data_IF_660227369819
#
_entry.id   IF_660227369819
#
_cell.length_a   1.000
_cell.length_b   1.000
_cell.length_c   1.000
_cell.angle_alpha   90.00
_cell.angle_beta   90.00
_cell.angle_gamma   90.00
#
_symmetry.space_group_name_H-M   'P 1'
#
loop_
_entity.id
_entity.type
_entity.pdbx_description
1 polymer ?
#
# COMPACT_ATOMS: atom_id res chain seq x y z
N UNK A 1 -2.96 -6.02 53.26
CA UNK A 1 -2.53 -4.91 52.42
C UNK A 1 -4.20 -4.74 51.00
N UNK A 2 -4.16 -3.76 50.94
CA UNK A 2 -5.11 -3.23 49.92
C UNK A 2 -4.42 -3.43 48.44
N UNK A 3 -5.29 -3.32 47.31
CA UNK A 3 -4.74 -3.79 46.27
C UNK A 3 -5.53 -2.79 45.28
N UNK A 4 -4.94 -1.87 44.21
CA UNK A 4 -5.35 -1.14 43.26
C UNK A 4 -5.53 -2.11 41.85
N UNK A 5 -6.84 -2.14 41.37
CA UNK A 5 -6.51 -3.01 39.91
C UNK A 5 -6.88 -2.07 39.14
N UNK A 6 -6.50 -2.47 37.34
CA UNK A 6 -6.44 -1.84 36.09
C UNK A 6 -6.38 -2.70 35.01
N UNK A 7 -7.73 -2.51 34.12
CA UNK A 7 -7.84 -3.44 33.05
C UNK A 7 -7.69 -2.76 31.44
N UNK A 8 -7.64 -2.91 30.63
CA UNK A 8 -7.09 -2.48 29.47
C UNK A 8 -7.74 -3.30 28.24
N UNK A 9 -8.73 -2.64 27.69
CA UNK A 9 -9.66 -3.33 26.13
C UNK A 9 -8.69 -2.30 24.81
N UNK A 10 -8.59 -2.75 24.07
CA UNK A 10 -8.01 -1.90 22.95
C UNK A 10 -9.58 -1.94 22.21
N UNK A 11 -9.86 -1.19 21.10
CA UNK A 11 -11.16 -0.90 20.15
C UNK A 11 -10.70 -0.44 18.89
N UNK A 12 -11.18 -1.24 18.04
CA UNK A 12 -11.21 -1.10 17.17
C UNK A 12 -10.51 -0.27 15.82
N UNK A 13 -8.88 -0.74 14.76
CA UNK A 13 -8.64 -0.30 14.11
C UNK A 13 -9.66 -0.49 12.81
N UNK A 14 -10.06 -1.18 11.86
CA UNK A 14 -10.65 -1.28 10.71
C UNK A 14 -9.86 -2.56 9.72
N UNK A 15 -8.65 -2.57 10.49
CA UNK A 15 -7.76 -3.40 9.59
C UNK A 15 -6.81 -4.74 10.44
N UNK A 16 -7.12 -4.75 11.76
CA UNK A 16 -6.96 -5.62 13.10
C UNK A 16 -7.81 -6.65 13.71
N UNK A 17 -8.00 -7.67 12.76
CA UNK A 17 -9.05 -8.87 13.00
C UNK A 17 -8.58 -10.00 14.47
N UNK A 18 -7.15 -9.66 14.79
CA UNK A 18 -6.82 -10.54 16.24
C UNK A 18 -5.62 -10.05 17.20
N UNK A 19 -5.62 -9.68 18.46
CA UNK A 19 -5.10 -9.03 19.17
C UNK A 19 -3.93 -9.65 19.87
N UNK A 20 -4.37 -11.13 20.10
CA UNK A 20 -3.68 -12.18 21.00
C UNK A 20 -1.96 -11.77 20.75
N UNK A 21 -1.40 -10.78 20.46
CA UNK A 21 -0.38 -11.12 19.99
C UNK A 21 0.84 -9.89 20.62
N UNK A 22 -0.79 -8.91 20.92
CA UNK A 22 -0.39 -7.63 21.15
C UNK A 22 0.04 -8.03 22.98
N UNK A 23 0.48 -6.83 23.70
CA UNK A 23 0.77 -6.89 25.14
C UNK A 23 1.07 -5.74 25.58
N UNK A 24 1.22 -5.50 26.76
CA UNK A 24 1.01 -4.37 27.67
C UNK A 24 1.81 -4.12 28.98
N UNK A 25 2.24 -3.46 29.44
CA UNK A 25 2.70 -2.83 30.71
C UNK A 25 1.89 -1.45 31.35
N UNK A 26 1.21 -2.11 32.65
CA UNK A 26 1.14 -1.07 33.34
C UNK A 26 1.79 -0.57 34.16
N UNK A 27 2.00 0.80 34.59
CA UNK A 27 2.74 1.85 35.24
C UNK A 27 1.38 2.52 36.34
N UNK A 28 1.33 1.97 37.77
CA UNK A 28 0.81 2.25 38.50
C UNK A 28 1.62 3.48 39.58
N UNK A 29 0.64 4.85 40.03
CA UNK A 29 1.46 5.69 40.64
C UNK A 29 0.89 6.44 41.69
N UNK A 30 1.02 5.44 43.23
CA UNK A 30 0.15 5.89 43.92
C UNK A 30 0.13 7.08 44.73
N UNK A 31 -0.77 7.41 45.73
CA UNK A 31 -1.02 8.40 46.46
C UNK A 31 -0.11 9.47 47.19
N UNK A 32 1.39 8.33 47.36
CA UNK A 32 2.25 8.68 47.77
C UNK A 32 3.45 9.46 46.85
N UNK A 33 3.17 9.19 45.77
CA UNK A 33 4.49 9.43 44.67
C UNK A 33 5.33 8.28 44.10
N UNK A 34 4.71 6.98 45.02
CA UNK A 34 5.78 5.43 44.63
C UNK A 34 5.18 5.13 43.56
N UNK A 35 6.03 4.30 42.57
CA UNK A 35 5.85 4.16 41.26
C UNK A 35 6.09 2.28 41.10
N UNK A 36 5.44 1.71 40.43
CA UNK A 36 5.00 0.71 40.13
C UNK A 36 5.09 0.33 38.46
N UNK A 37 5.66 -0.87 38.24
CA UNK A 37 5.45 -1.57 36.95
C UNK A 37 5.18 -2.92 37.01
N UNK A 38 4.17 -3.17 35.84
CA UNK A 38 3.33 -4.87 35.66
C UNK A 38 4.67 -5.34 35.20
N UNK A 39 4.78 -6.65 34.96
CA UNK A 39 5.15 -7.37 33.78
C UNK A 39 4.49 -7.25 32.81
N UNK A 40 5.17 -7.56 31.61
CA UNK A 40 4.50 -7.48 30.13
C UNK A 40 3.19 -8.91 30.20
N UNK A 41 1.93 -8.34 30.21
CA UNK A 41 0.95 -9.12 30.10
C UNK A 41 0.14 -8.85 28.51
N UNK A 42 -0.37 -9.82 28.41
CA UNK A 42 -0.52 -10.25 26.81
C UNK A 42 -2.59 -9.76 26.62
N UNK A 43 -2.89 -9.91 25.53
CA UNK A 43 -4.61 -9.24 25.36
C UNK A 43 -4.78 -10.66 24.79
N UNK A 44 -6.07 -10.99 25.07
CA UNK A 44 -7.44 -12.05 24.22
C UNK A 44 -7.18 -11.19 22.37
N UNK A 45 -7.75 -12.57 21.73
CA UNK A 45 -8.17 -12.13 20.47
C UNK A 45 -9.05 -11.11 20.02
N UNK A 46 -10.06 -10.54 21.03
CA UNK A 46 -11.01 -9.48 21.12
C UNK A 46 -10.14 -8.50 21.56
N UNK A 47 -9.33 -7.83 22.05
CA UNK A 47 -8.56 -6.74 22.35
C UNK A 47 -8.80 -6.34 23.55
N UNK A 48 -9.31 -7.59 24.73
CA UNK A 48 -9.38 -7.75 25.57
C UNK A 48 -8.47 -7.65 26.46
N UNK A 49 -7.33 -6.64 27.78
CA UNK A 49 -6.21 -7.20 28.14
C UNK A 49 -6.86 -8.29 29.61
N UNK A 50 -5.22 -8.56 30.11
CA UNK A 50 -5.88 -9.29 31.24
C UNK A 50 -6.02 -8.33 32.62
N UNK A 51 -6.32 -8.44 33.48
CA UNK A 51 -6.38 -8.03 34.45
C UNK A 51 -5.33 -7.46 35.42
N UNK A 52 -5.18 -6.48 35.73
CA UNK A 52 -3.22 -6.63 36.44
C UNK A 52 -3.61 -5.69 38.10
N UNK A 53 -2.77 -6.05 38.84
CA UNK A 53 -3.02 -5.24 40.02
C UNK A 53 -1.29 -4.76 40.44
N UNK A 54 -1.71 -3.64 41.70
CA UNK A 54 -0.69 -3.22 42.45
C UNK A 54 -0.90 -3.20 44.00
N UNK A 55 0.04 -3.95 44.91
CA UNK A 55 0.18 -3.60 46.29
C UNK A 55 0.48 -2.59 46.23
N UNK A 56 -0.42 -1.86 47.41
CA UNK A 56 -0.97 -0.54 48.36
C UNK A 56 0.23 -0.78 50.01
N UNK A 57 0.72 0.45 49.95
CA UNK A 57 1.17 0.32 51.65
C UNK A 57 -0.23 1.09 52.44
N UNK A 58 0.30 0.44 53.84
CA UNK A 58 -0.83 1.02 54.28
C UNK A 58 -1.50 2.63 54.60
N UNK A 59 -0.72 3.59 54.54
CA UNK A 59 -1.11 5.00 54.12
C UNK A 59 -1.27 5.38 52.79
N UNK A 60 -1.17 4.46 52.00
CA UNK A 60 -1.48 4.92 50.31
C UNK A 60 -3.22 4.82 49.81
N UNK A 61 -3.74 5.86 49.32
CA UNK A 61 -5.07 5.69 49.53
C UNK A 61 -5.43 5.60 47.61
N UNK A 62 -6.18 4.27 47.60
CA UNK A 62 -6.56 3.44 46.10
C UNK A 62 -6.92 4.24 45.38
N UNK A 63 -8.18 5.37 45.66
CA UNK A 63 -8.44 5.94 44.87
C UNK A 63 -8.25 7.41 44.72
N UNK A 64 -6.92 7.75 45.29
CA UNK A 64 -5.80 8.93 44.41
C UNK A 64 -4.48 8.13 43.91
N UNK A 65 -4.81 7.14 43.47
CA UNK A 65 -3.82 5.97 42.58
C UNK A 65 -4.04 6.05 41.42
N UNK A 66 -3.18 6.36 40.50
CA UNK A 66 -2.94 6.57 38.41
C UNK A 66 -2.49 5.26 37.96
N UNK A 67 -2.99 4.85 36.92
CA UNK A 67 -2.51 3.76 36.22
C UNK A 67 -2.33 4.50 34.69
N UNK A 68 -0.94 4.15 33.90
CA UNK A 68 -0.91 4.54 32.44
C UNK A 68 -0.70 3.26 31.79
N UNK A 69 -0.73 2.68 30.56
CA UNK A 69 -0.12 1.40 29.87
C UNK A 69 0.21 2.23 28.91
N UNK A 70 1.52 1.02 28.38
CA UNK A 70 2.35 1.25 27.37
C UNK A 70 1.68 0.09 26.66
N UNK A 71 1.56 -0.02 25.51
CA UNK A 71 0.87 -1.10 24.25
C UNK A 71 2.19 -1.84 23.82
N UNK A 72 2.45 -2.81 23.53
CA UNK A 72 3.36 -2.92 22.65
C UNK A 72 2.70 -4.09 21.54
N UNK A 73 3.36 -3.83 20.41
CA UNK A 73 3.19 -4.85 19.38
C UNK A 73 3.56 -6.00 19.19
N UNK A 74 2.37 -6.90 17.96
CA UNK A 74 3.32 -8.24 18.14
C UNK A 74 4.76 -8.60 17.77
N UNK A 75 5.56 -7.28 17.22
CA UNK A 75 7.18 -7.39 17.13
C UNK A 75 8.16 -7.39 18.61
N UNK A 76 7.13 -6.60 19.36
CA UNK A 76 7.32 -6.49 20.94
C UNK A 76 8.27 -5.10 21.08
N UNK A 77 7.76 -4.22 19.96
CA UNK A 77 7.90 -2.69 20.12
C UNK A 77 6.89 -1.93 20.36
N UNK A 78 7.18 -1.06 21.56
CA UNK A 78 6.30 0.14 21.98
C UNK A 78 5.69 0.71 20.96
N UNK A 79 4.41 0.75 21.48
CA UNK A 79 3.49 1.39 20.40
C UNK A 79 2.93 3.06 21.09
N UNK A 80 3.70 3.91 20.02
CA UNK A 80 3.80 5.50 20.20
C UNK A 80 4.26 5.86 21.50
N UNK A 81 5.65 5.73 21.86
CA UNK A 81 6.25 5.79 23.78
C UNK A 81 6.11 6.85 23.88
N UNK A 82 5.44 8.12 23.19
CA UNK A 82 5.24 9.44 23.61
C UNK A 82 3.96 9.56 23.87
N UNK A 83 3.22 8.46 23.22
CA UNK A 83 1.40 8.89 24.12
C UNK A 83 1.64 8.11 25.65
N UNK A 84 1.13 8.52 26.39
CA UNK A 84 0.82 8.08 27.75
C UNK A 84 -0.46 7.47 28.32
N UNK A 85 -0.69 6.35 27.91
CA UNK A 85 -2.63 5.61 27.58
C UNK A 85 -2.53 5.91 29.39
N UNK A 86 -3.14 7.03 29.88
CA UNK A 86 -3.88 6.86 31.09
C UNK A 86 -5.23 6.27 31.35
N UNK A 87 -5.63 5.63 32.14
CA UNK A 87 -6.44 4.62 32.46
C UNK A 87 -7.33 4.72 34.21
N UNK A 88 -8.48 3.85 34.01
CA UNK A 88 -8.81 3.66 35.40
C UNK A 88 -7.94 2.85 36.39
N UNK A 89 -8.03 2.98 37.47
CA UNK A 89 -7.93 2.15 38.77
C UNK A 89 -9.26 1.90 39.17
N UNK A 90 -9.36 0.32 39.76
CA UNK A 90 -10.59 0.50 41.09
C UNK A 90 -10.10 -0.70 41.87
N UNK A 91 -10.56 -0.57 43.02
CA UNK A 91 -11.00 -1.49 44.26
C UNK A 91 -11.60 -2.79 44.03
N UNK A 92 -11.92 -3.49 44.43
CA UNK A 92 -12.51 -4.66 43.81
C UNK A 92 -13.13 -5.30 45.72
N UNK A 93 -14.55 -4.78 45.46
CA UNK A 93 -15.68 -5.91 46.35
C UNK A 93 -16.25 -7.28 46.00
N UNK A 94 -16.88 -7.88 46.76
CA UNK A 94 -16.97 -9.00 46.51
C UNK A 94 -17.74 -9.75 45.22
N UNK A 95 -18.38 -8.51 45.13
CA UNK A 95 -19.21 -8.99 43.57
C UNK A 95 -18.77 -7.42 42.26
N UNK A 96 -17.82 -7.21 42.71
CA UNK A 96 -17.55 -5.30 41.65
C UNK A 96 -17.30 -6.34 39.96
N UNK A 97 -17.50 -5.20 39.27
CA UNK A 97 -17.35 -5.68 37.83
C UNK A 97 -16.46 -5.02 37.42
N UNK A 98 -15.46 -5.36 37.14
CA UNK A 98 -13.80 -4.59 36.36
C UNK A 98 -14.23 -2.99 35.82
N UNK A 99 -13.88 -2.20 35.83
CA UNK A 99 -13.52 -0.83 35.45
C UNK A 99 -12.73 -0.84 33.86
N UNK A 100 -12.79 -0.98 32.73
CA UNK A 100 -12.51 -0.93 31.31
C UNK A 100 -11.85 0.26 31.09
N UNK A 101 -10.87 0.59 30.95
CA UNK A 101 -10.28 1.32 30.41
C UNK A 101 -10.38 0.99 28.53
N UNK A 102 -11.01 1.62 27.56
CA UNK A 102 -11.07 1.69 26.68
C UNK A 102 -9.88 2.52 25.40
N UNK A 103 -9.44 1.98 25.15
CA UNK A 103 -8.40 2.50 24.44
C UNK A 103 -8.21 2.50 22.95
N UNK A 104 -9.07 3.52 21.80
CA UNK A 104 -9.58 3.07 20.32
C UNK A 104 -7.77 3.56 19.80
N UNK A 105 -7.37 2.24 19.30
CA UNK A 105 -5.84 1.93 18.78
C UNK A 105 -5.62 2.62 17.28
N UNK A 106 -5.80 4.12 17.15
CA UNK A 106 -5.99 4.58 15.92
C UNK A 106 -4.40 4.43 15.59
N UNK A 107 -4.24 3.25 14.53
CA UNK A 107 -2.42 2.92 13.87
C UNK A 107 -2.75 4.56 12.90
N UNK A 108 -2.55 5.46 12.91
CA UNK A 108 -2.55 6.48 11.61
C UNK A 108 -1.49 7.13 12.54
N UNK A 109 -0.68 7.48 11.23
CA UNK A 109 0.42 8.43 10.88
C UNK A 109 0.15 10.07 11.74
N UNK A 110 0.56 10.06 12.57
CA UNK A 110 0.32 11.68 13.25
C UNK A 110 0.98 12.62 11.81
N UNK A 111 0.29 13.55 10.73
CA UNK A 111 0.62 14.60 10.55
C UNK A 111 0.55 16.02 11.51
N UNK A 112 1.26 16.21 11.61
CA UNK A 112 1.11 17.57 12.86
C UNK A 112 1.57 18.78 12.34
N UNK A 113 0.42 19.25 11.64
CA UNK A 113 0.85 21.13 11.27
C UNK A 113 1.31 22.02 12.64
N UNK A 114 2.54 22.53 12.47
CA UNK A 114 3.03 23.43 13.11
C UNK A 114 4.43 23.00 13.50
N UNK A 115 5.63 23.24 12.73
CA UNK A 115 6.49 23.86 13.35
C UNK A 115 7.10 25.40 13.20
N UNK A 116 7.17 25.66 14.50
CA UNK A 116 7.79 26.76 15.02
C UNK A 116 8.50 26.20 17.09
N UNK A 117 9.41 26.08 16.47
CA UNK A 117 10.59 26.30 17.81
C UNK A 117 10.87 25.74 18.71
N UNK A 118 11.68 24.16 17.99
CA UNK A 118 12.61 23.75 19.33
C UNK A 118 13.76 22.68 18.43
N UNK A 119 14.55 23.22 18.11
CA UNK A 119 15.78 22.67 17.48
C UNK A 119 15.84 21.58 18.67
N UNK A 120 16.20 19.92 18.26
CA UNK A 120 17.03 19.30 19.14
C UNK A 120 17.99 18.47 18.15
N UNK A 121 18.86 17.70 18.44
CA UNK A 121 20.37 17.57 17.44
C UNK A 121 19.25 16.58 16.96
N UNK A 122 19.47 16.44 15.53
CA UNK A 122 19.06 15.44 14.61
C UNK A 122 19.12 14.04 14.88
N UNK A 123 17.97 13.67 15.24
CA UNK A 123 17.81 12.25 15.19
C UNK A 123 16.75 12.04 13.87
N UNK A 124 17.95 11.78 12.91
CA UNK A 124 17.57 11.46 11.56
C UNK A 124 16.47 9.95 11.24
N UNK A 125 15.33 9.98 11.63
CA UNK A 125 14.38 9.11 11.09
C UNK A 125 14.35 8.77 9.92
N UNK A 126 15.04 7.56 9.18
CA UNK A 126 14.56 7.36 8.21
C UNK A 126 13.69 6.87 7.89
N UNK A 127 13.63 7.61 6.27
CA UNK A 127 11.84 7.61 5.52
C UNK A 127 11.54 6.40 4.70
N UNK A 128 10.67 5.43 5.01
CA UNK A 128 10.29 4.18 4.77
C UNK A 128 8.75 4.67 4.12
N UNK A 129 8.86 3.95 2.38
CA UNK A 129 7.51 4.40 1.66
C UNK A 129 7.01 3.22 1.68
N UNK A 130 5.56 3.54 1.72
CA UNK A 130 4.71 2.11 1.85
C UNK A 130 4.83 1.75 0.16
N UNK A 131 5.07 0.25 0.39
CA UNK A 131 5.09 -0.64 -1.06
C UNK A 131 4.14 0.06 -1.74
N UNK A 132 4.49 0.52 -3.27
CA UNK A 132 3.40 0.93 -4.27
C UNK A 132 3.04 -0.56 -4.72
N UNK A 133 1.61 -0.38 -4.74
CA UNK A 133 1.03 -1.71 -5.90
C UNK A 133 1.48 -1.64 -7.53
N UNK A 134 1.89 -0.77 -7.85
CA UNK A 134 2.52 -0.57 -9.00
C UNK A 134 3.53 -1.83 -8.70
N UNK A 135 4.65 -1.61 -7.64
CA UNK A 135 6.02 -2.70 -7.57
C UNK A 135 5.84 -3.96 -7.69
N UNK A 136 4.34 -3.80 -6.75
CA UNK A 136 4.00 -5.50 -7.01
C UNK A 136 3.76 -6.41 -8.22
N UNK A 137 2.57 -5.35 -8.75
CA UNK A 137 2.37 -5.63 -10.22
C UNK A 137 3.83 -6.50 -11.14
N UNK A 138 4.44 -5.24 -10.64
CA UNK A 138 5.55 -5.55 -12.09
C UNK A 138 6.61 -6.90 -11.59
N UNK A 139 6.48 -7.37 -10.32
CA UNK A 139 7.16 -8.33 -9.66
C UNK A 139 6.40 -9.61 -10.43
N UNK A 140 5.06 -9.72 -9.90
CA UNK A 140 4.23 -10.50 -10.79
C UNK A 140 4.23 -10.77 -12.00
N UNK A 141 4.57 -10.19 -12.83
CA UNK A 141 4.19 -10.05 -14.09
C UNK A 141 6.03 -9.77 -14.95
N UNK A 142 6.75 -10.06 -13.60
CA UNK A 142 8.10 -9.90 -14.39
C UNK A 142 8.94 -10.78 -15.77
N UNK A 143 8.05 -11.91 -15.71
CA UNK A 143 8.70 -12.91 -17.08
C UNK A 143 7.50 -12.06 -18.16
N UNK A 144 6.74 -11.88 -17.99
CA UNK A 144 6.14 -11.83 -19.80
C UNK A 144 6.19 -10.32 -20.30
N UNK A 145 6.91 -9.37 -18.54
CA UNK A 145 7.21 -8.03 -19.23
C UNK A 145 8.48 -8.47 -19.74
N UNK A 146 9.39 -8.98 -19.03
CA UNK A 146 11.08 -9.43 -19.75
C UNK A 146 11.11 -9.61 -21.17
N UNK A 147 9.94 -10.80 -21.26
CA UNK A 147 9.73 -11.45 -23.17
C UNK A 147 8.68 -10.89 -23.91
N UNK A 148 8.22 -9.69 -23.09
CA UNK A 148 7.52 -8.84 -24.28
C UNK A 148 8.70 -8.12 -24.89
N UNK A 149 9.32 -7.34 -23.66
CA UNK A 149 10.51 -6.36 -24.21
C UNK A 149 11.59 -6.98 -24.99
N UNK A 150 12.00 -8.25 -25.07
CA UNK A 150 12.98 -8.61 -25.82
C UNK A 150 11.64 -9.28 -27.21
N UNK A 151 10.94 -9.66 -26.77
CA UNK A 151 10.49 -10.25 -28.33
C UNK A 151 10.11 -8.92 -29.28
N UNK A 152 9.91 -7.36 -28.46
CA UNK A 152 9.22 -6.46 -29.56
C UNK A 152 10.53 -5.57 -29.58
N UNK A 153 11.85 -5.97 -29.31
CA UNK A 153 13.29 -4.84 -29.48
C UNK A 153 13.20 -3.57 -28.27
N UNK A 154 12.28 -3.81 -27.35
CA UNK A 154 12.34 -2.94 -26.37
C UNK A 154 13.19 -3.22 -24.73
N UNK A 155 13.33 -2.02 -24.20
CA UNK A 155 13.87 -2.36 -23.03
C UNK A 155 12.82 -2.59 -21.92
N UNK A 156 12.74 -4.24 -21.32
CA UNK A 156 11.79 -4.52 -20.43
C UNK A 156 11.56 -3.33 -19.30
N UNK A 157 12.50 -2.53 -18.97
CA UNK A 157 12.26 -1.60 -17.80
C UNK A 157 11.53 -0.53 -18.15
N UNK A 158 11.03 -0.43 -19.62
CA UNK A 158 9.57 0.90 -19.88
C UNK A 158 8.80 -0.06 -20.01
N UNK A 159 8.44 -1.28 -20.28
CA UNK A 159 7.24 -2.00 -20.04
C UNK A 159 6.72 -2.22 -18.82
N UNK A 160 8.00 -2.16 -17.45
CA UNK A 160 7.63 -2.17 -16.41
C UNK A 160 7.29 -0.45 -15.84
N UNK A 161 7.63 0.27 -16.22
CA UNK A 161 7.68 1.92 -16.00
C UNK A 161 5.71 1.84 -16.16
N UNK A 162 5.38 1.24 -17.06
CA UNK A 162 3.95 1.84 -17.96
C UNK A 162 2.89 0.72 -17.05
N UNK A 163 3.52 -0.35 -16.63
CA UNK A 163 2.79 -1.19 -15.78
C UNK A 163 2.70 -0.79 -14.70
N UNK A 164 3.57 -0.31 -13.89
CA UNK A 164 3.84 0.28 -12.66
C UNK A 164 3.20 1.57 -12.68
N UNK A 165 2.85 2.34 -13.20
CA UNK A 165 1.95 3.68 -13.59
C UNK A 165 0.82 3.31 -13.12
N UNK A 166 -0.11 2.41 -14.37
CA UNK A 166 -0.66 2.06 -14.40
C UNK A 166 -2.14 1.49 -13.11
N UNK A 167 -0.63 0.31 -12.11
CA UNK A 167 -1.37 0.26 -11.11
C UNK A 167 -0.56 0.74 -9.92
N UNK A 168 0.42 2.01 -9.65
CA UNK A 168 0.38 2.90 -8.89
C UNK A 168 -0.41 2.75 -7.41
N UNK A 169 -1.67 3.23 -7.36
CA UNK A 169 -2.52 3.37 -6.53
C UNK A 169 -3.00 2.31 -6.26
N UNK A 170 -3.60 0.86 -6.67
CA UNK A 170 -3.86 -0.55 -7.10
C UNK A 170 -5.52 -0.07 -6.49
N UNK A 171 -6.42 -1.69 -5.87
CA UNK A 171 -7.38 -2.04 -6.16
C UNK A 171 -8.92 -1.47 -7.14
N UNK A 172 -8.38 -0.39 -7.32
CA UNK A 172 -9.15 0.97 -8.25
C UNK A 172 -9.51 0.28 -9.87
N UNK A 173 -8.46 -0.15 -10.20
CA UNK A 173 -7.83 -0.45 -11.69
C UNK A 173 -8.46 -2.02 -11.56
N UNK A 174 -8.99 -3.06 -10.84
CA UNK A 174 -8.92 -4.42 -10.59
C UNK A 174 -11.05 -3.95 -10.45
N UNK A 175 -11.05 -3.29 -9.90
CA UNK A 175 -12.43 -3.01 -9.26
C UNK A 175 -12.90 -1.53 -10.35
N UNK A 176 -12.54 -1.47 -10.95
CA UNK A 176 -13.12 -0.36 -12.45
C UNK A 176 -12.95 -1.47 -13.72
N UNK A 177 -12.37 -2.73 -13.81
CA UNK A 177 -12.72 -3.27 -14.95
C UNK A 177 -13.55 -4.38 -14.39
N UNK A 178 -13.88 -4.73 -13.25
CA UNK A 178 -15.14 -5.54 -12.70
C UNK A 178 -16.35 -4.60 -12.47
N UNK A 179 -16.38 -3.63 -12.12
CA UNK A 179 -17.64 -2.53 -11.97
C UNK A 179 -17.55 -1.90 -13.40
N UNK A 180 -17.34 -1.64 -14.02
CA UNK A 180 -17.30 -1.64 -15.85
C UNK A 180 -17.92 -2.31 -16.81
N UNK A 181 -17.43 -3.52 -15.84
CA UNK A 181 -18.27 -4.91 -16.70
C UNK A 181 -19.84 -5.32 -15.83
N UNK A 182 -19.86 -5.02 -14.82
CA UNK A 182 -21.16 -4.77 -14.00
C UNK A 182 -22.14 -3.75 -14.53
N UNK A 183 -21.97 -2.49 -14.36
CA UNK A 183 -22.48 -0.98 -14.75
C UNK A 183 -22.77 -1.17 -16.18
N UNK A 184 -21.51 -1.14 -17.13
CA UNK A 184 -22.20 -1.19 -18.46
C UNK A 184 -22.99 -2.25 -18.88
N UNK A 185 -23.98 -2.96 -17.91
CA UNK A 185 -24.70 -4.64 -18.38
C UNK A 185 -24.28 -5.02 -19.19
N UNK A 186 -22.79 -5.49 -19.31
CA UNK A 186 -21.94 -6.22 -20.17
C UNK A 186 -21.18 -5.67 -21.58
N UNK A 187 -21.56 -4.42 -21.90
CA UNK A 187 -20.96 -3.49 -23.13
C UNK A 187 -19.22 -3.29 -23.02
N UNK A 188 -18.68 -3.47 -23.88
CA UNK A 188 -17.20 -3.07 -24.09
C UNK A 188 -17.16 -2.07 -24.95
N UNK A 189 -16.55 -1.19 -24.79
CA UNK A 189 -16.29 0.05 -25.46
C UNK A 189 -14.86 0.45 -26.41
N UNK A 190 -14.61 0.46 -27.03
CA UNK A 190 -13.20 0.78 -27.98
C UNK A 190 -12.47 1.31 -27.48
N UNK A 191 -12.39 2.84 -26.74
CA UNK A 191 -12.12 3.61 -26.28
C UNK A 191 -11.57 3.42 -24.72
N UNK A 192 -12.40 2.43 -24.15
CA UNK A 192 -12.05 2.31 -22.88
C UNK A 192 -10.51 1.58 -22.54
N UNK A 193 -10.68 1.44 -21.68
CA UNK A 193 -9.13 0.88 -21.05
C UNK A 193 -9.29 -0.37 -19.91
N UNK A 194 -8.90 -1.33 -20.00
CA UNK A 194 -8.72 -2.55 -19.42
C UNK A 194 -7.74 -3.16 -19.12
N UNK A 195 -7.74 -4.61 -18.41
CA UNK A 195 -6.68 -5.48 -18.45
C UNK A 195 -5.18 -5.47 -17.73
N UNK A 196 -4.30 -5.71 -17.44
CA UNK A 196 -2.54 -5.91 -17.39
C UNK A 196 -2.16 -4.51 -17.24
N UNK A 197 -2.54 -3.91 -18.55
CA UNK A 197 -1.64 -2.62 -19.11
C UNK A 197 -2.54 -2.12 -19.16
N UNK A 198 -4.23 -1.62 -18.39
CA UNK A 198 -5.38 -0.24 -18.74
C UNK A 198 -4.77 -0.05 -20.27
N UNK A 199 -5.09 -1.03 -21.35
CA UNK A 199 -5.00 -0.72 -22.50
C UNK A 199 -6.45 -0.12 -23.47
N UNK A 200 -6.34 0.39 -24.31
CA UNK A 200 -8.06 0.81 -24.76
C UNK A 200 -7.95 -0.40 -25.96
N UNK A 201 -9.29 -0.61 -25.34
CA UNK A 201 -9.79 -2.60 -26.35
C UNK A 201 -9.62 -2.11 -27.94
N UNK A 202 -9.94 -1.08 -28.47
CA UNK A 202 -9.94 -0.74 -29.83
C UNK A 202 -8.61 -1.28 -30.08
N UNK A 203 -7.66 -0.47 -29.31
CA UNK A 203 -6.17 -0.14 -29.76
C UNK A 203 -5.43 -1.49 -29.46
N UNK A 204 -6.17 -2.20 -28.99
CA UNK A 204 -5.57 -4.11 -28.64
C UNK A 204 -5.91 -4.60 -29.66
N UNK A 205 -7.26 -4.79 -29.94
CA UNK A 205 -7.45 -5.39 -30.93
C UNK A 205 -7.23 -5.44 -32.17
N UNK A 206 -6.93 -3.74 -32.98
CA UNK A 206 -6.24 -3.18 -33.97
C UNK A 206 -4.70 -3.79 -34.19
N UNK A 207 -3.80 -3.93 -32.88
CA UNK A 207 -2.66 -4.19 -32.18
C UNK A 207 -2.53 -6.12 -32.14
N UNK A 208 -3.74 -6.60 -31.95
CA UNK A 208 -3.53 -8.29 -32.57
C UNK A 208 -3.97 -8.92 -34.24
N UNK A 209 -4.48 -7.58 -34.71
CA UNK A 209 -5.41 -7.87 -35.56
C UNK A 209 -6.66 -8.84 -36.11
N UNK A 210 -7.47 -8.12 -34.94
CA UNK A 210 -8.60 -9.15 -34.61
C UNK A 210 -9.21 -8.54 -36.19
N UNK A 211 -10.27 -9.61 -36.30
CA UNK A 211 -11.57 -9.18 -37.18
C UNK A 211 -12.58 -8.82 -36.98
N UNK A 212 -12.36 -7.32 -37.43
CA UNK A 212 -13.63 -6.71 -37.08
C UNK A 212 -15.03 -7.07 -37.58
N UNK A 213 -14.87 -7.58 -38.40
CA UNK A 213 -16.59 -8.37 -39.14
C UNK A 213 -16.68 -9.22 -37.98
N UNK A 214 -16.11 -10.14 -36.98
CA UNK A 214 -17.00 -10.50 -35.68
C UNK A 214 -17.42 -9.71 -34.87
N UNK A 215 -19.00 -9.83 -35.02
CA UNK A 215 -19.69 -8.58 -33.78
C UNK A 215 -18.80 -8.98 -32.70
N UNK A 216 -18.64 -10.00 -31.94
CA UNK A 216 -17.86 -10.38 -30.49
C UNK A 216 -16.54 -9.54 -30.87
N UNK A 217 -15.90 -8.94 -31.69
CA UNK A 217 -14.45 -8.53 -31.45
C UNK A 217 -13.49 -7.82 -30.28
N UNK A 218 -15.16 -6.78 -29.99
CA UNK A 218 -14.19 -6.47 -28.70
C UNK A 218 -14.13 -6.59 -27.41
N UNK A 219 -15.24 -7.95 -27.15
CA UNK A 219 -15.55 -8.84 -26.13
C UNK A 219 -14.16 -10.11 -26.06
N UNK A 220 -14.03 -10.36 -27.10
CA UNK A 220 -13.01 -11.46 -27.14
C UNK A 220 -11.26 -10.63 -26.80
N UNK A 221 -11.18 -9.30 -27.21
CA UNK A 221 -9.80 -8.67 -26.50
C UNK A 221 -10.21 -8.45 -25.51
N UNK A 222 -11.41 -7.92 -25.45
CA UNK A 222 -11.28 -7.58 -23.58
C UNK A 222 -10.69 -8.65 -22.80
N UNK A 223 -11.50 -9.74 -23.13
CA UNK A 223 -11.39 -11.23 -22.42
C UNK A 223 -10.11 -11.79 -22.08
N UNK A 224 -9.38 -11.55 -23.72
CA UNK A 224 -7.77 -11.84 -23.55
C UNK A 224 -6.66 -10.86 -23.07
N UNK A 225 -7.23 -9.68 -23.24
CA UNK A 225 -6.00 -8.34 -22.13
C UNK A 225 -6.40 -8.64 -20.28
N UNK A 226 -7.54 -9.14 -20.49
CA UNK A 226 -7.95 -9.27 -19.28
C UNK A 226 -7.16 -10.31 -18.16
N UNK A 227 -7.19 -11.70 -19.33
CA UNK A 227 -6.97 -13.34 -18.76
C UNK A 227 -5.68 -13.82 -18.77
N UNK A 228 -4.58 -12.75 -20.19
CA UNK A 228 -3.78 -13.29 -21.15
C UNK A 228 -2.74 -12.74 -20.57
N UNK A 229 -1.81 -12.60 -19.57
CA UNK A 229 -0.91 -11.49 -19.01
C UNK A 229 0.19 -11.36 -20.71
N UNK A 230 0.86 -12.50 -20.52
CA UNK A 230 1.94 -12.79 -21.94
C UNK A 230 0.92 -12.10 -23.21
N UNK A 231 0.10 -11.86 -23.45
CA UNK A 231 -0.73 -10.99 -24.88
C UNK A 231 -0.49 -9.50 -24.37
N UNK A 232 -1.31 -9.33 -22.86
CA UNK A 232 -1.23 -7.97 -22.39
C UNK A 232 -0.03 -7.18 -22.61
N UNK A 233 1.23 -7.84 -22.04
CA UNK A 233 2.77 -7.33 -21.80
C UNK A 233 3.13 -7.39 -23.21
N UNK A 234 2.91 -8.19 -24.20
CA UNK A 234 3.78 -7.68 -25.45
C UNK A 234 2.62 -6.78 -25.99
N UNK A 235 1.27 -6.79 -26.11
CA UNK A 235 0.46 -5.65 -26.50
C UNK A 235 1.15 -4.24 -25.90
N UNK A 236 1.56 -3.62 -24.68
CA UNK A 236 2.37 -2.83 -24.12
C UNK A 236 3.56 -2.57 -25.20
N UNK A 237 3.82 -3.52 -24.99
CA UNK A 237 5.30 -2.93 -26.06
C UNK A 237 5.32 -2.50 -27.47
N UNK A 238 4.03 -3.81 -28.11
CA UNK A 238 4.08 -3.49 -29.47
C UNK A 238 3.31 -1.68 -29.37
N UNK A 239 2.56 -0.92 -28.17
CA UNK A 239 2.17 0.04 -28.63
C UNK A 239 3.29 1.13 -28.57
N UNK A 240 4.62 0.77 -27.61
CA UNK A 240 5.62 1.48 -27.27
C UNK A 240 6.29 1.55 -28.77
N UNK A 241 6.87 -0.11 -29.55
CA UNK A 241 6.90 0.31 -30.98
C UNK A 241 6.12 1.24 -31.81
N UNK A 242 4.97 1.13 -31.95
CA UNK A 242 4.60 1.93 -32.52
C UNK A 242 4.43 3.28 -32.56
N UNK A 243 4.48 3.95 -31.29
CA UNK A 243 4.87 5.11 -31.07
C UNK A 243 6.13 6.01 -31.20
N UNK A 244 7.48 4.68 -31.24
CA UNK A 244 8.70 4.98 -31.74
C UNK A 244 8.53 5.25 -33.68
N UNK A 245 7.77 4.41 -34.28
CA UNK A 245 7.48 4.32 -35.75
C UNK A 245 6.83 5.37 -35.90
N UNK A 246 6.38 6.11 -35.49
CA UNK A 246 5.39 7.38 -35.68
C UNK A 246 6.87 8.74 -35.28
N UNK A 247 7.69 8.19 -34.66
CA UNK A 247 9.03 9.52 -34.50
C UNK A 247 9.84 9.11 -35.58
N UNK A 248 10.00 7.82 -35.99
CA UNK A 248 10.98 7.04 -37.03
C UNK A 248 12.32 6.89 -35.98
N UNK A 249 12.02 7.01 -34.91
CA UNK A 249 13.37 6.21 -33.77
C UNK A 249 12.91 5.78 -32.38
N UNK A 250 13.83 4.76 -31.55
CA UNK A 250 13.16 4.39 -30.53
C UNK A 250 12.87 4.91 -29.40
N UNK A 251 11.64 5.19 -28.93
CA UNK A 251 11.02 6.11 -27.40
C UNK A 251 11.96 5.46 -26.85
N UNK A 252 12.11 7.02 -26.04
CA UNK A 252 12.83 7.00 -24.53
C UNK A 252 12.32 6.18 -23.41
N UNK A 253 12.70 6.15 -22.28
CA UNK A 253 11.37 5.70 -21.39
C UNK A 253 10.20 6.74 -20.91
N UNK A 254 10.70 8.04 -21.11
CA UNK A 254 9.78 9.24 -20.46
C UNK A 254 8.73 9.39 -21.75
N UNK A 255 9.47 9.47 -22.91
CA UNK A 255 8.89 9.23 -24.19
C UNK A 255 7.20 8.52 -24.18
N UNK A 256 7.89 6.87 -23.28
CA UNK A 256 7.23 5.67 -23.83
C UNK A 256 6.22 5.72 -22.73
N UNK A 257 6.24 5.98 -21.58
CA UNK A 257 5.18 6.69 -20.70
C UNK A 257 4.11 7.98 -21.17
N UNK A 258 4.78 8.64 -20.98
CA UNK A 258 3.83 10.02 -21.64
C UNK A 258 2.94 9.36 -23.32
N UNK A 259 3.36 8.53 -24.13
CA UNK A 259 3.15 8.13 -24.96
C UNK A 259 1.65 7.38 -24.85
N UNK A 260 2.38 6.14 -24.19
CA UNK A 260 1.05 5.08 -23.49
C UNK A 260 -0.15 5.80 -23.03
N UNK A 261 0.40 6.73 -22.15
CA UNK A 261 -0.67 7.68 -21.19
C UNK A 261 -1.86 8.43 -21.93
N UNK A 262 -0.99 9.31 -22.81
CA UNK A 262 -1.47 10.57 -23.31
C UNK A 262 -1.97 10.58 -24.73
N UNK A 263 -0.97 9.47 -25.53
CA UNK A 263 -0.97 9.59 -26.92
C UNK A 263 -0.08 10.64 -27.88
N UNK A 264 -0.06 10.47 -29.17
CA UNK A 264 0.92 10.87 -29.91
C UNK A 264 0.88 12.70 -29.79
N UNK A 265 -0.57 13.36 -29.03
CA UNK A 265 0.01 14.82 -29.07
C UNK A 265 0.44 15.18 -27.74
N UNK A 266 0.91 14.57 -26.93
CA UNK A 266 1.00 14.99 -25.48
C UNK A 266 2.61 14.21 -25.64
N UNK A 267 3.02 13.47 -26.47
CA UNK A 267 3.99 12.75 -26.88
C UNK A 267 5.17 13.94 -27.54
N UNK A 268 4.37 15.03 -28.55
CA UNK A 268 5.25 15.38 -29.08
C UNK A 268 4.96 17.06 -28.57
N UNK A 269 4.12 17.69 -27.19
CA UNK A 269 4.45 18.67 -26.52
C UNK A 269 5.54 18.09 -25.59
N UNK A 270 5.64 16.96 -25.53
CA UNK A 270 6.67 16.56 -24.59
C UNK A 270 8.22 17.03 -25.10
N UNK A 271 8.26 16.22 -26.24
CA UNK A 271 9.41 16.89 -26.84
C UNK A 271 9.97 17.77 -27.39
N UNK A 272 8.89 18.89 -27.40
CA UNK A 272 9.18 20.49 -27.70
C UNK A 272 9.05 20.97 -26.15
N UNK A 273 9.14 20.39 -25.10
CA UNK A 273 9.26 21.24 -23.71
C UNK A 273 7.91 22.29 -23.65
N UNK A 274 7.42 21.75 -24.19
CA UNK A 274 5.69 22.29 -23.72
C UNK A 274 4.97 22.01 -22.88
N UNK A 275 5.16 20.72 -22.25
CA UNK A 275 4.74 20.63 -21.00
C UNK A 275 5.00 21.04 -19.89
N UNK A 276 4.12 22.46 -18.75
CA UNK A 276 4.50 22.83 -17.72
C UNK A 276 4.90 21.78 -16.80
N UNK A 277 6.28 22.20 -16.01
CA UNK A 277 6.48 21.35 -14.75
C UNK A 277 5.34 20.93 -13.73
N UNK A 278 4.61 21.59 -13.06
CA UNK A 278 3.36 21.51 -12.35
C UNK A 278 2.43 20.39 -12.90
N UNK A 279 1.87 20.40 -14.65
CA UNK A 279 1.87 18.66 -14.84
C UNK A 279 2.48 17.98 -15.06
N UNK A 280 3.10 18.23 -14.70
CA UNK A 280 4.37 16.83 -14.87
C UNK A 280 3.77 16.34 -13.13
N UNK A 281 3.90 17.14 -12.04
CA UNK A 281 4.06 16.16 -10.72
C UNK A 281 2.86 15.92 -11.02
N UNK A 282 0.85 15.78 -11.56
CA UNK A 282 0.41 15.70 -11.49
C UNK A 282 0.10 14.21 -11.84
N UNK A 283 0.88 14.54 -13.42
CA UNK A 283 0.48 13.59 -14.49
C UNK A 283 0.46 12.12 -14.62
N UNK A 284 -0.38 10.98 -14.59
CA UNK A 284 0.34 9.61 -14.81
C UNK A 284 1.15 9.03 -15.32
N UNK A 285 1.59 9.50 -16.62
CA UNK A 285 3.12 9.22 -16.92
C UNK A 285 3.96 9.88 -16.42
N UNK A 286 3.69 10.46 -15.61
CA UNK A 286 5.42 10.79 -14.62
C UNK A 286 5.39 10.09 -13.09
N UNK A 287 4.26 9.39 -12.83
CA UNK A 287 4.24 8.11 -11.53
C UNK A 287 5.47 8.05 -11.55
N UNK A 288 5.95 6.86 -12.19
CA UNK A 288 6.88 5.69 -12.60
C UNK A 288 8.38 6.49 -12.59
N UNK A 289 8.26 8.01 -13.11
CA UNK A 289 10.06 8.25 -13.20
C UNK A 289 10.70 8.81 -12.54
N UNK A 290 10.25 8.36 -10.84
CA UNK A 290 10.96 8.58 -9.59
C UNK A 290 11.16 7.18 -8.82
N UNK A 291 10.79 6.02 -9.41
CA UNK A 291 10.69 5.14 -9.32
C UNK A 291 11.40 3.52 -9.54
N UNK A 292 12.49 4.18 -10.56
CA UNK A 292 13.09 3.66 -11.41
C UNK A 292 14.15 2.43 -11.38
N UNK A 293 14.92 2.97 -10.09
CA UNK A 293 16.09 2.01 -9.25
C UNK A 293 14.32 1.01 -8.86
N UNK A 294 13.60 1.61 -8.32
CA UNK A 294 12.51 0.25 -7.29
C UNK A 294 11.99 -0.63 -8.06
N UNK A 295 11.73 0.14 -9.60
CA UNK A 295 10.65 -0.63 -10.85
C UNK A 295 11.88 -1.75 -11.57
N UNK A 296 13.22 -1.64 -11.41
CA UNK A 296 13.86 -2.46 -11.87
C UNK A 296 14.18 -3.90 -10.82
N UNK A 297 14.22 -3.59 -9.29
CA UNK A 297 14.73 -4.21 -8.72
C UNK A 297 13.29 -5.28 -8.47
N UNK A 298 11.58 -4.65 -8.68
CA UNK A 298 10.80 -5.44 -8.76
C UNK A 298 10.62 -6.27 -10.32
N UNK A 299 11.16 -5.84 -11.43
CA UNK A 299 11.70 -6.77 -12.00
C UNK A 299 12.25 -8.00 -11.83
N UNK A 300 13.70 -8.18 -11.37
CA UNK A 300 14.47 -8.96 -10.86
C UNK A 300 13.45 -9.91 -9.57
N UNK A 301 12.64 -9.67 -9.16
CA UNK A 301 12.02 -10.01 -7.68
C UNK A 301 12.03 -9.62 -6.63
N UNK A 302 12.55 -8.52 -6.61
CA UNK A 302 12.74 -7.84 -5.77
C UNK A 302 11.79 -6.49 -4.68
N UNK A 303 10.83 -6.48 -4.37
CA UNK A 303 10.26 -5.42 -3.93
C UNK A 303 10.66 -5.08 -2.86
N UNK A 304 11.42 -3.49 -3.45
CA UNK A 304 11.93 -2.74 -2.79
C UNK A 304 11.39 -1.54 -2.43
N UNK A 305 10.55 -0.60 -1.85
CA UNK A 305 10.10 0.85 -2.19
C UNK A 305 10.97 1.88 -1.62
N UNK A 306 11.66 2.55 -2.40
CA UNK A 306 12.88 3.54 -2.36
C UNK A 306 12.34 4.46 -3.19
N UNK A 307 12.01 5.51 -3.62
CA UNK A 307 12.06 6.50 -4.73
C UNK A 307 13.25 6.73 -4.81
N UNK A 308 13.83 6.93 -6.63
CA UNK A 308 14.77 7.42 -7.17
C UNK A 308 15.25 8.81 -6.33
N UNK A 309 16.80 9.50 -6.09
CA UNK A 309 16.35 10.77 -5.19
C UNK A 309 15.82 11.23 -3.93
N UNK A 310 15.52 9.90 -3.29
CA UNK A 310 15.16 10.18 -1.79
C UNK A 310 15.82 11.24 -0.77
N UNK A 311 16.02 12.27 -0.39
CA UNK A 311 16.17 13.24 0.47
C UNK A 311 16.22 12.46 1.77
N UNK A 312 17.52 12.08 2.51
CA UNK A 312 17.56 11.80 3.98
C UNK A 312 18.08 10.45 4.01
N UNK A 313 17.79 9.77 5.05
CA UNK A 313 18.38 8.50 5.47
C UNK A 313 17.21 7.66 4.71
N UNK A 314 17.14 6.92 3.92
CA UNK A 314 16.02 6.28 3.21
C UNK A 314 16.13 4.52 3.54
N UNK A 315 15.34 4.01 4.37
CA UNK A 315 15.11 3.01 4.57
C UNK A 315 13.86 1.87 4.26
N UNK A 316 14.51 0.57 3.39
CA UNK A 316 13.76 -0.33 2.60
C UNK A 316 13.62 -1.30 3.60
N UNK A 317 12.45 -1.43 3.76
CA UNK A 317 11.61 -2.66 4.22
C UNK A 317 11.81 -3.99 3.37
N UNK A 318 12.22 -4.48 2.87
CA UNK A 318 11.88 -5.10 1.96
C UNK A 318 10.83 -6.37 1.79
N UNK A 319 9.87 -6.15 0.84
CA UNK A 319 8.92 -6.88 1.22
C UNK A 319 9.12 -8.73 0.18
N UNK A 320 9.22 -9.30 0.97
CA UNK A 320 9.14 -10.62 0.20
C UNK A 320 7.76 -11.71 0.23
N UNK A 321 7.40 -11.00 -0.88
CA UNK A 321 5.98 -11.82 -1.76
C UNK A 321 6.60 -12.79 -1.68
N UNK A 322 5.64 -13.85 -0.51
CA UNK A 322 5.83 -15.10 -1.25
C UNK A 322 4.68 -15.75 -1.26
N UNK A 323 4.23 -15.19 -1.43
CA UNK A 323 3.04 -15.68 -2.50
C UNK A 323 2.53 -15.35 -3.94
N UNK A 324 3.01 -15.95 -4.84
CA UNK A 324 2.67 -15.55 -5.86
C UNK A 324 0.92 -15.12 -6.28
N UNK A 325 1.11 -13.96 -6.55
CA UNK A 325 -0.63 -13.77 -6.61
C UNK A 325 -1.08 -14.28 -7.96
N UNK A 326 -1.89 -15.73 -7.37
CA UNK A 326 -2.23 -16.91 -8.59
C UNK A 326 -3.50 -15.71 -8.88
N UNK A 327 -3.48 -15.69 -10.34
CA UNK A 327 -4.64 -15.59 -10.97
C UNK A 327 -5.97 -16.69 -10.69
N UNK A 328 -7.03 -16.54 -9.87
CA UNK A 328 -7.93 -17.63 -9.26
C UNK A 328 -8.09 -17.88 -11.39
N UNK A 329 -8.10 -19.37 -11.71
CA UNK A 329 -8.52 -19.28 -13.18
C UNK A 329 -10.35 -20.09 -12.81
N UNK A 330 -10.50 -20.08 -11.22
CA UNK A 330 -11.99 -20.27 -11.63
C UNK A 330 -12.72 -19.03 -11.49
N UNK A 331 -12.22 -17.55 -12.03
CA UNK A 331 -13.46 -16.93 -12.60
C UNK A 331 -12.79 -17.01 -14.49
N UNK A 332 -11.95 -18.16 -14.95
CA UNK A 332 -12.36 -18.59 -16.21
C UNK A 332 -13.99 -19.02 -16.03
N UNK A 333 -14.72 -18.28 -17.05
CA UNK A 333 -15.89 -18.41 -18.03
C UNK A 333 -16.71 -19.41 -17.30
N UNK A 334 -17.32 -19.02 -16.04
CA UNK A 334 -18.74 -19.43 -16.42
C UNK A 334 -19.46 -19.46 -17.65
N UNK A 335 -19.05 -20.09 -18.64
CA UNK A 335 -20.15 -19.92 -20.26
C UNK A 335 -21.54 -20.02 -19.41
#
# INVERSE_FOLDING_TARGET
MAKTYARLRIKESKNILNFNKFSYIASFVTSSGRIGTTNKTTFQSNGLGWEVSFELNANEVPEKTTVSFKIFLPSGTEYNPKVIIYGHTYTKDVNSKPVITEYDLKLFQEKTKQEVKHRIPNYRIATTYPVPEGLRMVAYLRNEIKSAGVKNGIDPQIVASIVFEEKMHGVWAYRKNLLSYYLNLGEVYPHNSYGFGEMQVGLAAELMNIDKRNPDWLYETFVVICTDATVAMDLVAKNVVRGGNLLGRKLTLQESTVFYNAGEKALNSWIKGEIPKERLENAVYARSWKWQEAIKLALNGDIIAIPDGCEGICRADPERQVETWKFDPSLKLSL
#
